data_IF_895003697416
#
_entry.id   IF_895003697416
#
_cell.length_a   1.000
_cell.length_b   1.000
_cell.length_c   1.000
_cell.angle_alpha   90.00
_cell.angle_beta   90.00
_cell.angle_gamma   90.00
#
_symmetry.space_group_name_H-M   'P 1'
#
loop_
_entity.id
_entity.type
_entity.pdbx_description
1 polymer ?
#
# COMPACT_ATOMS: atom_id res chain seq x y z
N UNK A 1 -5.55 17.27 -13.42
CA UNK A 1 -5.43 16.83 -12.35
C UNK A 1 -4.85 15.47 -12.60
N UNK A 2 -3.59 15.36 -11.89
CA UNK A 2 -2.53 14.19 -11.63
C UNK A 2 -2.54 13.42 -10.23
N UNK A 3 -2.44 12.08 -10.16
CA UNK A 3 -2.80 11.24 -8.80
C UNK A 3 -1.74 10.28 -8.76
N UNK A 4 -1.29 10.31 -8.08
CA UNK A 4 0.21 8.67 -8.07
C UNK A 4 -0.67 7.54 -7.16
N UNK A 5 -0.63 6.24 -7.37
CA UNK A 5 -1.15 5.80 -6.42
C UNK A 5 0.33 4.94 -5.93
N UNK A 6 0.35 4.74 -4.98
CA UNK A 6 1.11 3.34 -4.49
C UNK A 6 0.43 1.95 -4.77
N UNK A 7 0.95 0.96 -4.92
CA UNK A 7 -0.42 0.36 -5.51
C UNK A 7 0.08 -1.14 -4.64
N UNK A 8 -0.90 -2.05 -4.32
CA UNK A 8 -0.80 -2.91 -3.07
C UNK A 8 -0.84 -2.89 -2.10
N UNK A 9 -1.66 -1.65 -1.02
CA UNK A 9 -1.32 -0.97 0.14
C UNK A 9 -1.71 -2.15 1.13
N UNK A 10 -2.15 -3.54 0.39
CA UNK A 10 -2.77 -4.10 1.17
C UNK A 10 -1.50 -5.55 1.94
N UNK A 11 -0.49 -4.94 1.32
CA UNK A 11 0.87 -5.61 1.54
C UNK A 11 1.76 -4.90 2.75
N UNK A 12 0.96 -3.91 3.19
CA UNK A 12 1.53 -3.21 4.31
C UNK A 12 0.62 -2.74 5.65
N UNK A 13 1.08 -2.62 6.60
CA UNK A 13 -0.10 -3.08 8.06
C UNK A 13 -0.61 -1.50 7.29
N UNK A 14 -1.24 -1.25 8.37
CA UNK A 14 -2.77 -0.13 7.88
C UNK A 14 -1.82 0.95 8.59
N UNK A 15 -1.07 0.83 9.73
CA UNK A 15 -0.16 2.32 10.37
C UNK A 15 1.32 2.55 9.77
N UNK A 16 1.51 1.93 8.42
CA UNK A 16 2.44 1.82 7.78
C UNK A 16 1.98 2.67 6.41
N UNK A 17 0.62 2.95 6.43
CA UNK A 17 -0.02 3.43 4.90
C UNK A 17 0.69 4.90 4.29
N UNK A 18 0.66 5.57 5.93
CA UNK A 18 1.10 7.29 5.61
C UNK A 18 2.61 7.02 5.49
N UNK A 19 3.34 6.10 5.78
CA UNK A 19 5.03 5.85 5.22
C UNK A 19 5.14 5.59 4.29
N UNK A 20 4.42 4.48 3.81
CA UNK A 20 4.39 4.02 1.97
C UNK A 20 4.39 5.29 1.58
N UNK A 21 2.68 6.44 1.13
CA UNK A 21 2.31 7.66 1.14
C UNK A 21 3.54 8.46 0.94
N UNK A 22 4.33 9.15 1.88
CA UNK A 22 5.22 10.18 2.32
C UNK A 22 6.58 9.36 1.46
N UNK A 23 7.26 8.55 1.51
CA UNK A 23 8.09 7.44 0.27
C UNK A 23 8.03 7.78 -0.77
N UNK A 24 6.68 7.92 -2.07
CA UNK A 24 6.14 7.83 -2.66
C UNK A 24 6.43 9.37 -3.16
N UNK A 25 6.16 10.25 -2.27
CA UNK A 25 5.99 11.53 -2.21
C UNK A 25 7.44 12.05 -2.38
N UNK A 26 8.17 11.50 -1.37
CA UNK A 26 9.87 11.80 -1.98
C UNK A 26 10.54 11.11 -3.02
N UNK A 27 10.28 9.88 -3.62
CA UNK A 27 10.75 9.58 -4.96
C UNK A 27 9.96 10.73 -6.12
N UNK A 28 8.83 11.28 -6.48
CA UNK A 28 8.97 12.01 -7.27
C UNK A 28 8.65 13.40 -7.19
N UNK A 29 9.52 13.69 -5.77
CA UNK A 29 9.74 15.34 -5.41
C UNK A 29 10.65 15.96 -6.75
N UNK A 30 10.94 15.57 -7.27
CA UNK A 30 12.20 16.17 -8.84
C UNK A 30 11.05 16.37 -9.90
N UNK A 31 10.59 15.38 -9.96
CA UNK A 31 9.25 15.21 -10.74
C UNK A 31 8.16 16.54 -10.86
N UNK A 32 7.80 16.34 -9.48
CA UNK A 32 7.09 17.36 -8.93
C UNK A 32 7.05 18.65 -9.20
N UNK A 33 8.47 19.35 -9.39
CA UNK A 33 8.97 20.61 -9.38
C UNK A 33 8.71 20.93 -10.41
N UNK A 34 8.57 20.21 -11.63
CA UNK A 34 8.69 20.07 -12.97
C UNK A 34 7.07 20.87 -13.70
N UNK A 35 6.24 19.65 -13.00
CA UNK A 35 4.93 19.66 -13.13
C UNK A 35 3.97 20.82 -12.45
N UNK A 36 4.47 20.71 -11.42
CA UNK A 36 3.80 22.56 -10.41
C UNK A 36 4.00 23.48 -11.41
N UNK A 37 4.69 23.51 -11.91
CA UNK A 37 4.88 25.23 -13.44
C UNK A 37 3.63 24.59 -14.10
N UNK A 38 3.09 23.85 -14.49
CA UNK A 38 1.86 24.18 -15.40
C UNK A 38 0.87 24.16 -14.62
N UNK A 39 0.89 23.91 -13.28
CA UNK A 39 -0.38 24.33 -12.66
C UNK A 39 -1.26 22.84 -12.52
N UNK A 40 -0.51 22.05 -12.31
CA UNK A 40 -0.97 20.50 -12.48
C UNK A 40 -1.11 20.46 -10.83
N UNK A 41 -2.18 20.31 -10.04
CA UNK A 41 -2.45 19.61 -8.80
C UNK A 41 -2.10 17.91 -8.65
N UNK A 42 -1.07 17.74 -8.04
CA UNK A 42 -0.76 16.31 -7.77
C UNK A 42 -0.69 16.06 -6.46
N UNK A 43 -1.22 14.92 -6.26
CA UNK A 43 -1.49 14.13 -4.69
C UNK A 43 -1.12 12.62 -4.97
N UNK A 44 -0.91 12.36 -3.55
CA UNK A 44 -0.43 10.45 -3.60
C UNK A 44 -1.16 9.80 -2.65
N UNK A 45 -1.58 8.42 -3.48
CA UNK A 45 -2.18 7.70 -3.01
C UNK A 45 -1.85 6.54 -2.38
N UNK A 46 -2.14 5.58 -0.78
CA UNK A 46 -2.10 3.92 -1.05
C UNK A 46 -2.79 3.45 -1.66
N UNK A 47 -3.27 2.66 -2.53
CA UNK A 47 -4.49 1.76 -3.06
C UNK A 47 -3.99 -0.01 -3.16
N UNK A 48 -4.94 -0.27 -3.02
CA UNK A 48 -5.03 -1.56 -3.86
C UNK A 48 -6.14 -2.16 -4.52
N UNK A 49 -6.31 -2.14 -5.76
CA UNK A 49 -6.98 -2.42 -6.56
C UNK A 49 -8.15 -3.72 -6.65
N UNK A 50 -7.08 -4.83 -5.98
CA UNK A 50 -7.55 -5.89 -5.61
C UNK A 50 -6.88 -6.17 -3.56
N UNK A 51 -7.68 -6.17 -2.92
CA UNK A 51 -7.20 -6.46 -1.25
C UNK A 51 -6.74 -8.20 -1.48
N UNK A 52 -5.81 -8.37 -0.87
CA UNK A 52 -5.50 -9.72 -0.77
C UNK A 52 -5.47 -10.24 0.45
N UNK A 53 -4.99 -9.53 1.29
CA UNK A 53 -4.59 -9.35 2.98
C UNK A 53 -5.81 -8.54 3.62
N UNK A 54 -5.93 -9.32 4.83
CA UNK A 54 -6.43 -8.57 5.91
C UNK A 54 -5.53 -7.91 7.11
N UNK A 55 -5.07 -6.61 7.35
CA UNK A 55 -4.63 -6.34 8.38
C UNK A 55 -5.34 -6.83 10.01
N UNK A 56 -4.52 -6.84 11.08
CA UNK A 56 -5.18 -7.35 12.47
C UNK A 56 -3.99 -6.99 13.09
N UNK A 57 -3.90 -7.22 14.50
CA UNK A 57 -3.19 -7.50 15.06
C UNK A 57 -2.72 -9.02 16.28
N UNK A 58 -1.71 -9.73 16.10
CA UNK A 58 -1.13 -10.95 16.62
C UNK A 58 -0.71 -10.28 18.04
N UNK A 59 -0.34 -10.91 19.28
CA UNK A 59 0.22 -10.98 20.57
C UNK A 59 1.20 -12.34 20.50
N UNK A 60 2.51 -11.73 20.60
CA UNK A 60 4.00 -12.45 20.48
C UNK A 60 4.26 -11.93 22.57
N UNK A 61 4.32 -13.39 22.96
CA UNK A 61 5.32 -13.00 23.85
C UNK A 61 4.77 -11.52 24.92
N UNK A 62 3.63 -12.00 24.81
CA UNK A 62 2.94 -10.71 25.38
C UNK A 62 2.90 -9.21 24.31
N UNK A 63 3.35 -8.82 23.54
CA UNK A 63 3.53 -7.53 22.95
C UNK A 63 2.70 -8.33 21.80
N UNK A 64 1.87 -6.80 21.22
CA UNK A 64 1.26 -6.77 20.56
C UNK A 64 1.64 -6.32 19.33
N UNK A 65 1.71 -7.24 18.27
CA UNK A 65 2.27 -6.61 16.73
C UNK A 65 1.47 -6.59 15.72
N UNK A 66 1.21 -5.70 14.72
CA UNK A 66 0.43 -5.17 13.80
C UNK A 66 1.27 -6.81 12.51
N UNK A 67 0.19 -7.15 12.03
CA UNK A 67 0.11 -8.18 11.00
C UNK A 67 -0.55 -8.50 9.77
N UNK A 68 -0.22 -9.56 8.69
CA UNK A 68 -0.89 -9.23 7.50
C UNK A 68 -1.27 -10.88 7.89
N UNK A 69 -2.85 -10.90 7.35
CA UNK A 69 -3.46 -12.50 7.06
C UNK A 69 -3.46 -12.65 6.01
N UNK A 70 -3.30 -13.33 5.05
CA UNK A 70 -3.39 -13.99 3.67
C UNK A 70 -3.39 -15.22 3.40
N UNK A 71 -2.75 -15.92 1.96
CA UNK A 71 -2.50 -17.05 1.41
C UNK A 71 -1.37 -16.53 0.52
N UNK A 72 -0.16 -17.45 0.69
CA UNK A 72 1.04 -17.49 -0.14
C UNK A 72 0.85 -17.61 -1.36
N UNK A 73 1.66 -16.99 -2.74
CA UNK A 73 1.26 -16.97 -3.48
C UNK A 73 1.75 -18.58 -4.23
N UNK A 74 2.92 -18.91 -3.71
CA UNK A 74 3.76 -20.00 -4.36
C UNK A 74 2.98 -21.03 -3.99
N UNK A 75 2.25 -21.47 -2.85
CA UNK A 75 2.04 -22.58 -2.32
C UNK A 75 0.32 -22.83 -2.15
N UNK A 76 -0.03 -21.23 -2.15
CA UNK A 76 -1.49 -21.31 -1.09
C UNK A 76 -1.84 -21.28 0.31
N UNK A 77 -0.95 -21.46 0.98
CA UNK A 77 -0.80 -22.32 2.24
C UNK A 77 -1.10 -20.37 3.21
N UNK A 78 -2.16 -20.60 4.33
CA UNK A 78 -2.36 -19.63 5.07
C UNK A 78 -0.79 -19.08 5.92
N UNK A 79 -0.96 -17.71 5.68
CA UNK A 79 0.29 -17.26 6.46
C UNK A 79 -0.25 -16.04 7.16
N UNK A 80 0.17 -15.74 7.93
CA UNK A 80 0.35 -14.56 9.41
C UNK A 80 1.64 -14.26 9.20
N UNK A 81 2.13 -12.93 9.07
CA UNK A 81 3.56 -12.38 8.73
C UNK A 81 3.26 -10.69 9.26
N UNK A 82 4.73 -10.45 9.93
CA UNK A 82 4.86 -8.81 10.26
C UNK A 82 5.26 -8.61 8.69
N UNK A 83 4.96 -7.83 7.96
CA UNK A 83 5.70 -7.29 7.03
C UNK A 83 7.08 -6.54 6.75
N UNK A 84 7.46 -5.73 8.11
CA UNK A 84 8.02 -5.19 8.42
C UNK A 84 8.09 -3.38 8.46
N UNK A 85 8.54 -2.93 8.41
CA UNK A 85 8.04 -1.17 8.68
C UNK A 85 8.61 -0.81 7.26
N UNK A 86 7.64 0.20 6.97
CA UNK A 86 7.77 1.44 5.79
C UNK A 86 8.58 2.36 6.19
N UNK A 87 9.67 2.49 5.63
CA UNK A 87 10.40 3.88 5.94
C UNK A 87 9.73 5.13 5.41
N UNK A 88 9.94 6.35 6.43
CA UNK A 88 9.06 7.57 5.95
C UNK A 88 9.82 8.40 5.16
N UNK A 89 10.96 8.11 5.00
CA UNK A 89 12.24 8.49 3.77
C UNK A 89 12.68 7.76 3.51
N UNK A 90 13.46 7.67 2.09
CA UNK A 90 14.06 7.31 1.42
C UNK A 90 15.41 7.02 1.81
N UNK A 91 15.97 5.42 2.07
CA UNK A 91 16.17 4.71 2.98
C UNK A 91 17.82 5.10 2.64
N UNK A 92 18.92 5.02 3.40
CA UNK A 92 20.32 5.42 2.44
C UNK A 92 21.22 4.20 2.50
N UNK A 93 21.89 4.00 1.59
CA UNK A 93 23.09 2.69 1.47
C UNK A 93 22.97 1.51 2.66
N UNK A 94 22.94 2.34 3.78
CA UNK A 94 23.45 1.11 4.79
C UNK A 94 21.73 0.14 5.49
N UNK A 95 20.84 0.69 4.84
CA UNK A 95 19.24 0.20 5.43
C UNK A 95 19.38 -1.14 4.01
N UNK A 96 19.54 -0.91 2.85
CA UNK A 96 19.93 -2.19 1.86
C UNK A 96 21.10 -3.32 2.33
N UNK A 97 22.01 -2.82 2.90
CA UNK A 97 23.15 -3.67 3.18
C UNK A 97 22.66 -4.49 4.71
N UNK A 98 21.56 -3.99 5.53
CA UNK A 98 21.47 -4.72 6.66
C UNK A 98 20.12 -5.74 6.87
N UNK A 99 19.13 -4.78 5.82
CA UNK A 99 17.57 -4.98 6.30
C UNK A 99 16.65 -5.75 5.30
N UNK A 100 17.18 -4.99 4.23
CA UNK A 100 16.51 -4.90 2.64
C UNK A 100 14.92 -5.34 3.26
N UNK A 101 14.13 -5.29 2.38
CA UNK A 101 12.59 -5.39 2.14
C UNK A 101 12.43 -6.93 2.15
N UNK A 102 11.42 -7.50 2.80
CA UNK A 102 11.01 -8.76 2.71
C UNK A 102 9.36 -8.81 2.33
N UNK A 103 8.90 -8.23 0.97
CA UNK A 103 7.33 -8.39 0.62
C UNK A 103 6.87 -9.79 0.27
N UNK A 104 6.09 -10.64 1.20
CA UNK A 104 6.03 -11.54 0.61
C UNK A 104 4.30 -11.21 -0.61
N UNK A 105 4.08 -12.06 -1.78
CA UNK A 105 3.40 -12.36 -2.61
C UNK A 105 2.28 -13.37 -2.00
N UNK A 106 0.76 -12.14 -2.10
CA UNK A 106 -0.57 -13.18 -1.22
C UNK A 106 -1.19 -13.48 -2.78
N UNK A 107 -2.13 -14.50 -2.43
CA UNK A 107 -2.88 -14.88 -3.47
C UNK A 107 -4.56 -13.97 -3.02
N UNK A 108 -5.39 -13.69 -4.26
CA UNK A 108 -6.75 -12.93 -4.29
C UNK A 108 -7.33 -14.26 -2.93
N UNK A 109 -8.07 -12.93 -2.20
CA UNK A 109 -9.36 -14.08 -1.66
C UNK A 109 -9.83 -14.83 -2.20
N UNK A 110 -10.10 -16.34 -1.85
CA UNK A 110 -11.07 -16.94 -2.17
C UNK A 110 -12.95 -16.58 -1.96
N UNK A 111 -13.53 -16.06 -3.26
CA UNK A 111 -14.65 -15.31 -2.81
C UNK A 111 -15.53 -15.82 -3.85
N UNK A 112 -16.65 -15.86 -3.57
CA UNK A 112 -17.84 -16.12 -4.29
C UNK A 112 -17.73 -15.14 -5.51
N UNK A 113 -17.93 -15.57 -6.87
CA UNK A 113 -17.97 -15.03 -8.02
C UNK A 113 -18.85 -13.84 -8.14
N UNK A 114 -19.80 -13.53 -7.43
CA UNK A 114 -21.42 -12.52 -7.10
C UNK A 114 -21.07 -11.43 -6.10
N UNK A 115 -19.71 -11.15 -5.79
CA UNK A 115 -19.35 -10.51 -4.30
C UNK A 115 -18.30 -9.75 -5.45
N UNK A 116 -18.23 -8.24 -4.92
CA UNK A 116 -17.72 -7.14 -5.35
C UNK A 116 -16.20 -8.18 -4.65
N UNK A 117 -15.02 -7.63 -5.18
CA UNK A 117 -13.61 -7.89 -5.50
C UNK A 117 -13.18 -6.94 -3.80
N UNK A 118 -12.83 -6.79 -2.85
CA UNK A 118 -12.13 -6.09 -1.89
C UNK A 118 -11.24 -5.22 -2.36
N UNK A 119 -11.07 -3.96 -1.96
CA UNK A 119 -9.92 -2.53 -2.41
C UNK A 119 -9.92 -2.14 -1.22
N UNK A 120 -8.83 -1.40 -1.50
CA UNK A 120 -7.96 0.02 -0.78
C UNK A 120 -8.40 0.83 -1.39
N UNK A 121 -8.86 1.82 -1.20
CA UNK A 121 -9.01 3.63 -1.28
C UNK A 121 -9.56 3.36 -3.15
N UNK A 122 -9.70 2.67 -3.81
CA UNK A 122 -10.30 2.76 -4.50
C UNK A 122 -11.60 4.13 -4.88
N UNK A 123 -12.24 4.06 -4.12
CA UNK A 123 -13.39 4.97 -3.71
C UNK A 123 -12.82 6.21 -3.98
N UNK A 124 -11.41 6.56 -3.05
CA UNK A 124 -10.90 7.74 -3.06
C UNK A 124 -10.67 7.83 -4.32
N UNK A 125 -9.81 7.50 -5.55
CA UNK A 125 -9.52 7.26 -6.85
C UNK A 125 -10.34 7.99 -7.61
N UNK A 126 -11.82 6.98 -7.82
CA UNK A 126 -12.22 7.03 -8.44
C UNK A 126 -12.82 8.79 -8.08
N UNK A 127 -13.51 8.94 -7.20
CA UNK A 127 -13.74 10.41 -6.48
C UNK A 127 -12.91 11.76 -7.32
N UNK A 128 -11.55 11.29 -6.73
CA UNK A 128 -10.69 12.41 -7.69
C UNK A 128 -10.57 12.18 -9.50
N UNK A 129 -10.49 11.13 -9.89
CA UNK A 129 -10.09 11.44 -11.44
C UNK A 129 -11.85 11.12 -11.91
N UNK A 130 -12.94 11.00 -11.60
CA UNK A 130 -13.88 11.81 -12.45
C UNK A 130 -15.21 11.58 -11.51
N UNK A 131 -15.23 11.95 -9.91
CA UNK A 131 -16.07 12.79 -9.18
C UNK A 131 -16.42 13.78 -10.00
N UNK A 132 -15.53 14.79 -10.29
CA UNK A 132 -16.27 16.11 -10.48
C UNK A 132 -16.74 16.20 -12.08
N UNK A 133 -17.47 14.85 -12.48
CA UNK A 133 -18.02 14.87 -13.70
C UNK A 133 -19.01 13.87 -13.84
N UNK A 134 -19.38 13.61 -12.22
CA UNK A 134 -20.74 13.01 -11.78
C UNK A 134 -21.86 13.42 -10.84
N UNK A 135 -21.39 14.96 -10.55
CA UNK A 135 -22.26 15.86 -9.87
C UNK A 135 -23.05 16.37 -10.73
#
# INVERSE_FOLDING_TARGET
KLRLGAPKADHVTLDHHANMVALLQQLIQDAWQNAAFEGISMDCLGLASVQATTSGVIEVNGEKIPALRGNRLSDGAPLTVYPGEVPSRLPGQAFWDKQGFQFEAFRPQVMDVDKPLPHIRLDAALEFLIGDKLR
#
